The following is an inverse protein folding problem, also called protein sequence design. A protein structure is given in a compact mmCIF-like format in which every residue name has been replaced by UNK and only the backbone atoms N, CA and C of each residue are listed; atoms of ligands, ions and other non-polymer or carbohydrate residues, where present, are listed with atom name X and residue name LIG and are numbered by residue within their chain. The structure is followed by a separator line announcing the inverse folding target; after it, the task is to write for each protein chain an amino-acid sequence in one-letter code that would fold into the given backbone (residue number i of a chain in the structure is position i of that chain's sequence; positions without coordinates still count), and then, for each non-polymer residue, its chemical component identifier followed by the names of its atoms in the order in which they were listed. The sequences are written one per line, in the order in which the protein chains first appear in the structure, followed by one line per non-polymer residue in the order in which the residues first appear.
data_IF_312746264099
#
_entry.id   IF_312746264099
#
_cell.length_a   1.000
_cell.length_b   1.000
_cell.length_c   1.000
_cell.angle_alpha   90.00
_cell.angle_beta   90.00
_cell.angle_gamma   90.00
#
_symmetry.space_group_name_H-M   'P 1'
#
loop_
_entity.id
_entity.type
_entity.pdbx_description
1 polymer ?
#
# COMPACT_ATOMS: atom_id res chain seq x y z
N UNK A 1 51.81 33.81 -12.85
CA UNK A 1 51.25 33.95 -11.32
C UNK A 1 50.34 32.98 -11.68
N UNK A 2 50.25 31.62 -10.42
CA UNK A 2 49.91 30.38 -9.76
C UNK A 2 49.02 31.23 -8.64
N UNK A 3 47.95 30.68 -8.93
CA UNK A 3 47.20 30.55 -7.18
C UNK A 3 46.13 29.25 -7.39
N UNK A 4 46.96 28.33 -6.56
CA UNK A 4 45.90 27.34 -5.87
C UNK A 4 45.18 28.02 -5.23
N UNK A 5 43.32 27.12 -5.31
CA UNK A 5 43.05 27.40 -4.19
C UNK A 5 42.15 26.33 -3.61
N UNK A 6 42.21 25.45 -2.81
CA UNK A 6 42.23 24.21 -1.98
C UNK A 6 41.31 24.11 -0.89
N UNK A 7 40.08 23.71 -0.90
CA UNK A 7 39.19 23.87 0.18
C UNK A 7 38.36 22.70 0.00
N UNK A 8 38.56 21.11 0.24
CA UNK A 8 37.59 20.44 0.29
C UNK A 8 37.49 19.85 1.90
N UNK A 9 36.04 20.62 2.66
CA UNK A 9 35.97 19.92 4.09
C UNK A 9 35.11 18.48 3.75
N UNK A 10 35.99 17.60 4.74
CA UNK A 10 35.71 16.38 4.99
C UNK A 10 34.81 16.94 6.52
N UNK A 11 33.39 16.66 6.23
CA UNK A 11 32.41 16.60 7.63
C UNK A 11 32.24 14.50 7.70
N UNK A 12 33.03 14.49 8.82
CA UNK A 12 32.23 13.34 9.26
C UNK A 12 31.93 13.51 10.32
N UNK A 13 30.70 13.43 10.52
CA UNK A 13 29.52 13.90 11.43
C UNK A 13 29.14 12.20 12.48
N UNK A 14 29.96 11.90 12.88
CA UNK A 14 29.91 10.66 14.32
C UNK A 14 28.01 11.02 15.01
N UNK A 15 27.17 9.70 14.39
CA UNK A 15 26.16 9.55 15.45
C UNK A 15 26.21 8.52 16.31
N UNK A 16 25.92 9.31 17.74
CA UNK A 16 26.10 8.86 18.57
C UNK A 16 24.25 8.31 18.64
N UNK A 17 24.27 6.84 18.50
CA UNK A 17 23.46 5.90 19.36
C UNK A 17 22.78 6.40 20.54
N UNK A 18 22.11 6.82 21.09
CA UNK A 18 21.18 6.88 21.89
C UNK A 18 20.17 5.43 22.76
N UNK A 19 21.02 4.87 23.25
CA UNK A 19 20.38 3.49 23.68
C UNK A 19 18.85 3.76 24.76
N UNK A 20 18.22 3.89 24.22
CA UNK A 20 16.94 3.79 25.42
C UNK A 20 15.24 3.11 24.69
N UNK A 21 14.76 2.82 25.54
CA UNK A 21 14.78 1.66 26.74
C UNK A 21 13.78 0.53 26.62
N UNK A 22 14.20 -0.62 27.82
CA UNK A 22 13.64 -1.57 28.19
C UNK A 22 12.14 -1.23 28.34
N UNK A 23 11.09 -1.70 27.93
CA UNK A 23 9.77 -1.88 28.15
C UNK A 23 9.74 -2.80 28.71
N UNK A 24 10.06 -3.66 30.48
CA UNK A 24 9.47 -4.63 30.77
C UNK A 24 8.08 -4.42 31.15
N UNK A 25 6.82 -4.94 30.56
CA UNK A 25 5.23 -4.75 31.12
C UNK A 25 5.30 -6.30 31.61
N UNK A 26 4.35 -5.75 32.99
CA UNK A 26 4.06 -7.05 33.90
C UNK A 26 3.19 -7.55 33.78
N UNK A 27 3.10 -8.67 33.83
CA UNK A 27 2.21 -9.90 34.05
C UNK A 27 0.58 -9.63 34.80
N UNK A 28 -0.12 -9.60 34.08
CA UNK A 28 -1.72 -9.53 34.03
C UNK A 28 -2.57 -11.24 33.89
N UNK A 29 -2.26 -11.98 34.69
CA UNK A 29 -3.20 -13.00 35.21
C UNK A 29 -4.54 -12.48 34.83
N UNK A 30 -5.65 -12.79 34.45
CA UNK A 30 -7.08 -12.88 34.30
C UNK A 30 -7.47 -14.25 34.46
N UNK A 31 -8.19 -15.25 35.73
CA UNK A 31 -8.94 -15.69 35.38
C UNK A 31 -10.36 -15.45 35.20
N UNK A 32 -11.11 -16.82 34.58
CA UNK A 32 -12.38 -16.81 34.29
C UNK A 32 -13.63 -15.92 34.72
N UNK A 33 -14.99 -16.36 34.08
CA UNK A 33 -15.84 -17.23 34.28
C UNK A 33 -16.82 -18.05 33.00
N UNK A 34 -17.13 -18.61 33.12
CA UNK A 34 -18.70 -19.24 32.84
C UNK A 34 -19.42 -19.43 31.57
N UNK A 35 -18.88 -20.32 31.44
CA UNK A 35 -19.96 -20.77 30.18
C UNK A 35 -21.35 -21.35 30.16
N UNK A 36 -21.98 -21.09 30.16
CA UNK A 36 -23.62 -21.42 29.65
C UNK A 36 -24.64 -20.70 28.85
N UNK A 37 -24.61 -21.94 28.16
CA UNK A 37 -25.34 -21.85 26.68
C UNK A 37 -26.83 -21.85 27.15
N UNK A 38 -27.74 -21.21 26.50
CA UNK A 38 -28.95 -21.89 26.30
C UNK A 38 -29.30 -22.67 25.17
N UNK A 39 -30.34 -23.39 25.19
CA UNK A 39 -30.56 -24.29 24.44
C UNK A 39 -31.77 -23.61 23.13
N UNK A 40 -31.38 -23.43 22.16
CA UNK A 40 -32.15 -23.38 21.42
C UNK A 40 -33.58 -24.21 20.99
N UNK A 41 -34.89 -23.98 21.91
CA UNK A 41 -35.67 -24.90 21.02
C UNK A 41 -36.35 -24.57 19.78
N UNK A 42 -36.34 -25.33 18.81
CA UNK A 42 -36.50 -25.65 17.56
C UNK A 42 -38.29 -25.42 17.50
N UNK A 43 -38.63 -24.01 17.05
CA UNK A 43 -40.50 -24.51 16.81
C UNK A 43 -40.29 -25.26 15.15
N UNK A 44 -41.01 -26.01 15.35
CA UNK A 44 -40.69 -26.50 13.78
C UNK A 44 -42.62 -26.14 13.40
N UNK A 45 -42.33 -25.22 12.69
CA UNK A 45 -43.37 -24.12 12.35
C UNK A 45 -44.09 -25.45 10.90
N UNK A 46 -44.84 -26.13 10.71
CA UNK A 46 -44.90 -27.03 9.58
C UNK A 46 -45.47 -25.83 8.76
N UNK A 47 -44.58 -26.28 7.16
CA UNK A 47 -44.52 -25.32 6.00
C UNK A 47 -46.08 -25.57 5.48
N UNK A 48 -47.09 -24.85 5.85
CA UNK A 48 -48.40 -24.81 5.54
C UNK A 48 -48.06 -24.88 3.72
N UNK A 49 -49.00 -26.03 3.42
CA UNK A 49 -48.93 -26.20 1.90
C UNK A 49 -49.41 -24.92 1.22
N UNK A 50 -48.39 -24.11 0.60
CA UNK A 50 -49.11 -23.48 -0.24
C UNK A 50 -50.27 -23.67 -1.37
N UNK A 51 -51.55 -23.50 -1.46
CA UNK A 51 -52.66 -23.92 -1.63
C UNK A 51 -52.94 -22.93 -3.24
N UNK A 52 -52.88 -23.30 -4.67
CA UNK A 52 -52.44 -22.42 -5.77
C UNK A 52 -53.87 -22.09 -6.03
N UNK A 53 -54.25 -21.10 -7.09
CA UNK A 53 -55.82 -20.76 -7.01
C UNK A 53 -56.43 -21.89 -8.13
N UNK A 54 -55.97 -22.86 -9.32
CA UNK A 54 -56.53 -23.86 -9.50
C UNK A 54 -57.27 -25.05 -8.41
N UNK A 55 -55.98 -25.54 -7.31
CA UNK A 55 -56.54 -26.18 -6.15
C UNK A 55 -57.96 -25.38 -5.24
N UNK A 56 -58.26 -24.47 -5.22
CA UNK A 56 -59.05 -23.94 -4.79
C UNK A 56 -60.47 -23.85 -5.84
N UNK A 57 -59.77 -23.76 -6.86
CA UNK A 57 -61.66 -23.61 -7.93
C UNK A 57 -61.86 -25.08 -7.84
N UNK A 58 -61.08 -25.78 -7.66
CA UNK A 58 -61.40 -27.73 -7.90
C UNK A 58 -62.43 -27.87 -6.98
N UNK A 59 -62.26 -27.21 -5.89
CA UNK A 59 -62.41 -27.12 -4.23
C UNK A 59 -63.91 -26.24 -4.25
N UNK A 60 -64.28 -25.41 -5.07
CA UNK A 60 -65.11 -24.61 -5.22
C UNK A 60 -65.26 -23.27 -4.39
N UNK A 61 -63.43 -22.85 -3.92
CA UNK A 61 -63.35 -21.86 -3.08
C UNK A 61 -62.96 -20.74 -4.39
N UNK A 62 -62.65 -19.59 -3.68
CA UNK A 62 -62.90 -18.66 -4.50
C UNK A 62 -61.11 -18.30 -4.51
N UNK A 63 -60.57 -17.77 -5.93
CA UNK A 63 -59.51 -17.29 -5.65
C UNK A 63 -58.69 -16.49 -5.01
N UNK A 64 -57.69 -17.21 -4.65
CA UNK A 64 -56.57 -15.86 -3.52
C UNK A 64 -56.53 -14.67 -4.50
N UNK A 65 -56.23 -14.00 -3.91
CA UNK A 65 -56.32 -12.23 -4.47
C UNK A 65 -54.63 -12.12 -5.33
N UNK A 66 -54.49 -11.49 -6.05
CA UNK A 66 -53.28 -11.35 -6.82
C UNK A 66 -51.73 -10.98 -5.84
N UNK A 67 -51.19 -11.49 -5.80
CA UNK A 67 -50.20 -11.42 -4.81
C UNK A 67 -49.06 -10.14 -5.40
N UNK A 68 -49.37 -9.06 -4.56
CA UNK A 68 -48.70 -8.14 -5.05
C UNK A 68 -47.42 -7.94 -5.13
N UNK A 69 -46.71 -8.22 -6.09
CA UNK A 69 -45.05 -8.30 -6.33
C UNK A 69 -44.91 -6.99 -5.83
N UNK A 70 -43.94 -6.90 -4.48
CA UNK A 70 -43.24 -6.18 -3.92
C UNK A 70 -42.56 -5.62 -5.02
N UNK A 71 -42.68 -4.22 -5.85
CA UNK A 71 -41.86 -3.63 -6.67
C UNK A 71 -40.58 -3.55 -6.40
N UNK A 72 -39.89 -3.91 -5.37
CA UNK A 72 -39.00 -3.75 -5.21
C UNK A 72 -38.26 -3.60 -6.61
N UNK A 73 -37.83 -2.28 -7.65
CA UNK A 73 -36.85 -2.44 -8.53
C UNK A 73 -35.91 -3.53 -8.39
N UNK A 74 -36.06 -4.26 -9.51
CA UNK A 74 -34.84 -5.08 -9.71
C UNK A 74 -33.86 -4.24 -9.94
N UNK A 75 -32.80 -4.11 -9.13
CA UNK A 75 -31.67 -3.55 -9.81
C UNK A 75 -31.14 -3.55 -11.10
N UNK A 76 -30.67 -2.52 -11.72
CA UNK A 76 -31.27 -2.64 -13.20
C UNK A 76 -29.14 -3.53 -12.75
N UNK A 77 -29.44 -4.12 -14.42
CA UNK A 77 -27.55 -5.16 -14.22
C UNK A 77 -26.53 -3.93 -14.71
N UNK A 78 -26.03 -3.58 -13.00
CA UNK A 78 -24.62 -2.94 -13.43
C UNK A 78 -23.70 -2.81 -14.37
N UNK A 79 -23.92 -2.28 -15.46
CA UNK A 79 -22.51 -2.55 -16.85
C UNK A 79 -21.58 -3.47 -16.01
N UNK A 80 -20.99 -4.42 -16.16
CA UNK A 80 -20.23 -5.33 -16.44
C UNK A 80 -18.94 -4.78 -16.74
N UNK A 81 -17.74 -4.58 -15.29
CA UNK A 81 -16.70 -4.24 -15.51
C UNK A 81 -16.06 -4.30 -16.24
N UNK A 82 -15.50 -3.41 -17.43
CA UNK A 82 -14.75 -3.74 -18.69
C UNK A 82 -14.01 -5.03 -18.29
N UNK A 83 -13.35 -6.01 -19.12
CA UNK A 83 -12.34 -6.89 -18.61
C UNK A 83 -11.09 -6.44 -19.15
N UNK A 84 -10.25 -5.90 -17.69
CA UNK A 84 -9.13 -5.48 -17.93
C UNK A 84 -8.54 -6.26 -18.85
N UNK A 85 -7.71 -5.22 -19.63
CA UNK A 85 -6.60 -6.37 -20.84
C UNK A 85 -5.18 -6.86 -20.04
N UNK A 86 -5.33 -8.29 -20.63
CA UNK A 86 -3.95 -8.58 -19.39
C UNK A 86 -2.60 -8.05 -19.87
N UNK A 87 -1.70 -7.98 -19.27
CA UNK A 87 -0.63 -7.56 -19.12
C UNK A 87 0.41 -8.32 -20.40
N UNK A 88 0.99 -7.65 -21.54
CA UNK A 88 1.81 -8.44 -22.05
C UNK A 88 3.38 -8.88 -21.39
N UNK A 89 3.59 -8.39 -20.58
CA UNK A 89 4.73 -9.07 -19.55
C UNK A 89 4.49 -8.56 -18.30
N UNK A 90 5.21 -9.51 -17.10
CA UNK A 90 5.09 -9.05 -15.67
C UNK A 90 6.25 -8.93 -15.28
N UNK A 91 7.28 -8.24 -16.22
CA UNK A 91 8.18 -7.78 -15.95
C UNK A 91 8.41 -6.39 -16.98
N UNK A 92 9.23 -5.38 -16.16
CA UNK A 92 9.12 -4.59 -17.10
C UNK A 92 9.66 -3.04 -15.76
N UNK A 93 9.70 -1.59 -16.28
CA UNK A 93 10.35 -0.80 -15.04
C UNK A 93 8.91 0.44 -15.04
N UNK A 94 9.06 0.83 -13.78
CA UNK A 94 8.57 1.90 -13.00
C UNK A 94 8.98 3.14 -13.77
N UNK A 95 7.96 4.06 -14.83
CA UNK A 95 8.11 5.27 -15.20
C UNK A 95 7.74 6.01 -14.22
N UNK A 96 8.34 7.15 -13.90
CA UNK A 96 8.45 8.54 -12.97
C UNK A 96 7.94 9.83 -13.65
N UNK A 97 6.53 10.83 -13.58
CA UNK A 97 6.92 11.51 -14.20
C UNK A 97 6.00 12.49 -13.41
N UNK A 98 5.94 13.59 -12.88
CA UNK A 98 5.11 14.99 -12.23
C UNK A 98 3.83 14.97 -12.61
N UNK A 99 3.50 15.96 -11.69
CA UNK A 99 1.72 15.72 -11.74
C UNK A 99 1.45 16.78 -12.94
N UNK A 100 2.47 17.52 -14.04
CA UNK A 100 2.01 18.11 -14.96
C UNK A 100 1.79 16.61 -16.56
N UNK A 101 2.12 15.84 -16.02
CA UNK A 101 2.96 14.78 -17.00
C UNK A 101 4.53 14.63 -17.29
N UNK A 102 5.22 15.82 -17.22
CA UNK A 102 6.44 15.81 -17.53
C UNK A 102 7.26 14.33 -16.68
N UNK A 103 8.05 13.98 -17.64
CA UNK A 103 8.85 13.00 -17.61
C UNK A 103 10.13 13.33 -16.39
N UNK A 104 9.81 12.35 -14.95
CA UNK A 104 11.04 12.58 -13.83
C UNK A 104 11.78 10.91 -14.47
N UNK A 105 11.78 10.50 -14.99
CA UNK A 105 12.89 9.36 -14.98
C UNK A 105 12.22 7.92 -14.98
N UNK A 106 12.88 7.09 -14.44
CA UNK A 106 12.93 5.70 -13.87
C UNK A 106 12.80 5.75 -12.10
N UNK A 107 13.02 4.88 -11.78
CA UNK A 107 13.15 4.39 -10.27
C UNK A 107 14.56 3.47 -10.67
N UNK A 108 15.73 3.94 -10.21
CA UNK A 108 17.09 3.47 -9.88
C UNK A 108 16.90 2.10 -9.87
N UNK A 109 17.65 1.33 -10.47
CA UNK A 109 19.01 0.26 -9.48
C UNK A 109 19.72 0.17 -8.46
N UNK A 110 19.72 1.62 -8.72
CA UNK A 110 20.93 1.91 -7.39
C UNK A 110 20.15 2.86 -5.96
N UNK A 111 20.67 2.61 -4.90
CA UNK A 111 19.82 3.13 -3.91
C UNK A 111 20.79 4.48 -3.67
N UNK A 112 20.59 5.43 -3.14
CA UNK A 112 21.08 6.87 -2.56
C UNK A 112 22.13 6.40 -1.28
N UNK A 113 22.66 7.46 -0.67
CA UNK A 113 23.81 6.95 0.36
C UNK A 113 23.15 6.46 1.95
N UNK A 114 21.87 6.47 1.51
CA UNK A 114 20.66 5.79 2.65
C UNK A 114 20.30 4.92 2.35
N UNK A 115 20.53 4.24 1.21
CA UNK A 115 20.05 2.62 1.06
C UNK A 115 18.48 2.83 0.64
N UNK A 116 17.99 3.98 0.03
CA UNK A 116 16.22 4.22 -0.30
C UNK A 116 16.68 4.39 -1.95
N UNK A 117 15.63 4.17 -2.66
CA UNK A 117 15.56 4.19 -3.84
C UNK A 117 15.40 5.82 -4.83
N UNK A 118 16.18 5.69 -5.59
CA UNK A 118 15.93 7.24 -6.45
C UNK A 118 15.81 7.15 -7.93
N UNK A 119 16.05 8.12 -8.56
CA UNK A 119 15.55 8.24 -9.81
C UNK A 119 16.62 8.71 -11.23
N UNK A 120 16.67 7.96 -12.45
CA UNK A 120 17.09 7.90 -12.88
C UNK A 120 16.99 7.98 -14.05
N UNK A 121 17.60 8.85 -15.47
CA UNK A 121 17.00 9.13 -16.42
C UNK A 121 17.11 8.00 -17.68
N UNK A 122 18.18 7.05 -17.40
CA UNK A 122 18.27 6.18 -18.21
C UNK A 122 17.77 4.17 -18.00
N UNK A 123 16.89 3.98 -19.01
CA UNK A 123 16.67 2.29 -18.88
C UNK A 123 17.41 1.55 -18.28
N UNK A 124 18.83 2.17 -19.09
CA UNK A 124 20.11 0.65 -18.61
C UNK A 124 20.28 0.52 -16.96
N UNK A 125 20.28 1.92 -16.49
CA UNK A 125 20.65 2.27 -15.04
C UNK A 125 19.06 2.12 -14.36
N UNK A 126 17.50 1.76 -14.86
CA UNK A 126 16.35 2.02 -14.36
C UNK A 126 16.60 0.24 -13.31
N UNK A 127 15.74 0.24 -12.43
CA UNK A 127 15.00 -1.11 -11.44
C UNK A 127 14.01 -1.58 -12.62
N UNK A 128 14.66 -2.89 -12.93
CA UNK A 128 13.80 -4.05 -13.40
C UNK A 128 12.87 -4.31 -12.39
N UNK A 129 11.89 -4.51 -12.26
CA UNK A 129 10.59 -5.03 -11.97
C UNK A 129 9.82 -6.22 -11.96
N UNK A 130 9.22 -6.76 -11.36
CA UNK A 130 7.98 -7.68 -11.71
C UNK A 130 6.96 -7.53 -10.86
N UNK A 131 5.91 -7.14 -11.43
CA UNK A 131 4.13 -7.78 -10.72
C UNK A 131 3.85 -8.96 -10.87
N UNK A 132 3.18 -8.92 -9.71
CA UNK A 132 2.76 -10.54 -9.35
C UNK A 132 1.25 -10.99 -10.49
N UNK A 133 1.69 -12.09 -11.09
CA UNK A 133 1.12 -12.28 -12.47
C UNK A 133 -0.02 -12.73 -12.28
N UNK A 134 -0.83 -12.97 -11.35
CA UNK A 134 -2.38 -13.41 -11.74
C UNK A 134 -3.63 -12.68 -11.66
N UNK A 135 -3.16 -11.34 -10.60
CA UNK A 135 -3.90 -10.18 -11.00
C UNK A 135 -3.40 -9.07 -10.45
N UNK A 136 -2.59 -8.11 -10.73
CA UNK A 136 -1.99 -7.22 -10.25
C UNK A 136 -3.03 -5.84 -10.03
N UNK A 137 -3.99 -6.44 -10.48
CA UNK A 137 -5.92 -5.64 -10.63
C UNK A 137 -6.63 -5.56 -9.62
N UNK A 138 -6.53 -6.87 -8.47
CA UNK A 138 -7.46 -7.93 -7.86
C UNK A 138 -6.64 -7.00 -6.51
N UNK A 139 -6.47 -5.98 -6.11
CA UNK A 139 -6.15 -5.46 -4.66
C UNK A 139 -4.42 -5.31 -4.78
N UNK A 140 -3.73 -4.85 -3.65
CA UNK A 140 -2.48 -4.58 -3.09
C UNK A 140 -1.71 -6.00 -3.09
N UNK A 141 -0.71 -6.16 -4.06
CA UNK A 141 0.71 -6.63 -4.48
C UNK A 141 2.39 -5.99 -4.32
N UNK A 142 3.09 -7.23 -4.26
CA UNK A 142 4.51 -6.92 -4.21
C UNK A 142 5.12 -6.58 -5.65
N UNK A 143 5.79 -5.45 -5.49
CA UNK A 143 6.68 -5.18 -6.67
C UNK A 143 8.13 -5.71 -6.35
N UNK A 144 8.54 -7.01 -7.32
CA UNK A 144 9.71 -7.52 -6.55
C UNK A 144 10.88 -6.81 -7.76
N UNK A 145 12.11 -6.31 -7.26
CA UNK A 145 13.05 -5.81 -8.16
C UNK A 145 13.71 -7.44 -8.49
N UNK A 146 13.86 -7.06 -9.82
CA UNK A 146 15.03 -7.99 -10.78
C UNK A 146 16.16 -7.70 -10.30
N UNK A 147 16.78 -6.48 -10.43
CA UNK A 147 17.99 -6.30 -10.26
C UNK A 147 18.14 -5.31 -8.95
N UNK A 148 17.74 -5.59 -8.28
CA UNK A 148 17.79 -4.47 -6.82
C UNK A 148 19.05 -4.70 -6.32
N UNK A 149 19.53 -3.84 -5.81
CA UNK A 149 21.15 -3.53 -4.95
C UNK A 149 20.90 -4.25 -3.32
N UNK A 150 19.80 -4.84 -3.17
CA UNK A 150 19.64 -5.38 -1.55
C UNK A 150 18.90 -6.96 -1.98
N UNK A 151 19.86 -8.17 -2.54
CA UNK A 151 18.94 -8.96 -2.47
C UNK A 151 18.09 -9.92 -1.34
N UNK A 152 18.60 -9.30 -0.04
CA UNK A 152 17.88 -9.83 0.86
C UNK A 152 16.36 -9.22 1.63
N UNK A 153 16.41 -8.04 0.69
CA UNK A 153 15.29 -6.89 0.55
C UNK A 153 14.56 -6.66 -0.95
N UNK A 154 14.35 -7.79 -1.19
CA UNK A 154 13.99 -7.60 -2.91
C UNK A 154 13.21 -7.42 -2.97
N UNK A 155 11.98 -6.68 -2.31
CA UNK A 155 10.75 -5.96 -2.51
C UNK A 155 10.91 -4.58 -3.09
N UNK A 156 10.24 -3.98 -3.72
CA UNK A 156 9.94 -2.46 -3.31
C UNK A 156 8.92 -2.45 -2.49
N UNK A 157 9.35 -1.67 -1.58
CA UNK A 157 8.12 -0.95 -0.49
C UNK A 157 8.82 0.02 0.09
N UNK A 158 7.81 0.72 1.20
CA UNK A 158 8.05 1.47 2.57
C UNK A 158 8.45 1.48 3.72
N UNK A 159 9.63 2.20 4.13
CA UNK A 159 9.84 2.27 5.41
C UNK A 159 9.73 3.30 5.84
N UNK A 160 9.14 3.54 7.54
CA UNK A 160 8.61 4.41 8.29
C UNK A 160 9.65 5.53 7.98
N UNK A 161 9.55 6.76 8.31
CA UNK A 161 10.26 7.97 8.79
C UNK A 161 10.37 8.47 10.08
N UNK A 162 11.90 8.80 10.15
CA UNK A 162 12.41 9.03 11.29
C UNK A 162 11.90 10.08 12.22
N UNK A 163 11.35 10.64 12.15
CA UNK A 163 10.47 12.00 12.19
C UNK A 163 8.53 11.31 12.27
N UNK A 164 8.56 10.08 12.36
CA UNK A 164 7.07 9.41 12.86
C UNK A 164 6.83 8.84 10.97
N UNK A 165 5.79 7.81 10.98
CA UNK A 165 5.22 7.22 9.86
C UNK A 165 4.00 7.25 10.13
N UNK A 166 3.16 7.96 10.69
CA UNK A 166 1.78 7.78 11.12
C UNK A 166 0.93 8.74 9.49
N UNK A 167 0.20 8.71 9.19
CA UNK A 167 -0.54 9.50 8.05
C UNK A 167 -1.77 9.69 8.42
N UNK A 168 -1.67 11.07 8.19
CA UNK A 168 -3.71 11.51 8.74
C UNK A 168 -3.25 12.98 8.95
N UNK A 169 -4.08 13.65 9.22
CA UNK A 169 -4.86 15.11 9.28
C UNK A 169 -3.77 15.61 10.26
N UNK A 170 -3.17 16.97 9.79
CA UNK A 170 -2.33 17.00 10.88
C UNK A 170 -0.55 16.56 11.18
N UNK A 171 -0.97 14.94 10.87
CA UNK A 171 0.40 14.04 10.93
C UNK A 171 1.55 14.53 10.20
N UNK A 172 2.98 14.34 10.26
CA UNK A 172 3.97 14.69 9.72
C UNK A 172 4.96 13.48 9.17
N UNK A 173 3.99 12.06 9.08
CA UNK A 173 4.81 11.17 9.02
C UNK A 173 4.84 10.95 7.47
N UNK A 174 6.02 9.97 6.98
CA UNK A 174 6.84 10.13 5.86
C UNK A 174 7.12 8.59 5.79
N UNK A 175 7.17 8.01 4.40
CA UNK A 175 7.91 6.78 4.81
C UNK A 175 8.85 6.90 3.33
N UNK A 176 9.94 6.27 4.06
CA UNK A 176 11.29 6.09 2.39
C UNK A 176 10.84 5.13 1.30
N UNK A 177 11.26 4.67 0.10
CA UNK A 177 11.11 4.38 -0.63
C UNK A 177 11.72 3.52 -0.63
N UNK A 178 12.29 1.73 -0.19
CA UNK A 178 13.35 1.13 -0.05
C UNK A 178 13.27 -0.55 -0.25
N UNK A 179 14.23 -1.10 -0.10
CA UNK A 179 13.93 -2.52 -0.24
C UNK A 179 13.32 -2.87 1.22
N UNK A 180 12.60 -3.86 0.65
CA UNK A 180 11.41 -4.39 2.45
C UNK A 180 11.40 -5.89 1.58
N UNK A 181 11.72 -6.50 3.41
CA UNK A 181 10.82 -8.16 3.31
C UNK A 181 9.43 -7.61 2.92
N UNK A 182 8.88 -9.09 3.43
CA UNK A 182 7.69 -9.11 2.90
C UNK A 182 6.86 -8.80 3.75
N UNK A 183 5.48 -8.00 3.56
CA UNK A 183 4.68 -8.17 4.33
C UNK A 183 3.48 -8.40 3.92
N UNK A 184 2.35 -8.48 4.46
CA UNK A 184 0.61 -8.52 3.88
C UNK A 184 0.27 -7.09 3.51
N UNK A 185 -0.86 -7.42 2.69
CA UNK A 185 -2.09 -6.72 1.95
C UNK A 185 -2.46 -6.00 3.02
N UNK A 186 -2.66 -5.02 3.44
CA UNK A 186 -3.61 -4.11 4.61
C UNK A 186 -3.31 -4.39 6.15
N UNK A 187 -2.00 -4.74 6.16
CA UNK A 187 -1.44 -4.81 7.59
C UNK A 187 -0.88 -3.82 8.49
N UNK A 188 -0.89 -3.55 9.12
CA UNK A 188 0.20 -2.10 9.96
C UNK A 188 1.56 -2.64 9.65
N UNK A 189 2.55 -1.76 9.58
CA UNK A 189 4.04 -1.34 9.38
C UNK A 189 4.63 -2.65 10.30
N UNK A 190 5.73 -3.21 9.76
CA UNK A 190 6.63 -4.66 10.82
C UNK A 190 7.98 -3.90 10.98
N UNK A 191 8.09 -4.31 11.60
CA UNK A 191 10.20 -4.26 12.04
C UNK A 191 10.55 -5.63 11.74
N UNK A 192 9.43 -7.00 11.64
CA UNK A 192 10.05 -8.08 11.32
C UNK A 192 10.72 -8.32 10.56
N UNK A 193 10.10 -7.68 9.46
CA UNK A 193 10.23 -8.32 7.64
C UNK A 193 11.30 -7.45 7.17
N UNK A 194 12.14 -6.12 8.25
CA UNK A 194 13.26 -5.76 7.67
C UNK A 194 13.29 -5.28 6.39
N UNK A 195 14.48 -3.97 6.18
CA UNK A 195 14.72 -3.51 5.34
C UNK A 195 16.02 -3.17 5.01
N UNK A 196 16.10 -1.99 3.56
CA UNK A 196 17.82 -2.57 3.45
C UNK A 196 18.40 -1.30 3.98
N UNK A 197 17.52 0.01 4.58
CA UNK A 197 18.21 0.86 5.99
C UNK A 197 18.43 0.32 7.18
N UNK A 198 17.90 -0.53 7.41
CA UNK A 198 18.65 -1.42 8.52
C UNK A 198 20.00 -1.82 8.82
N UNK A 199 20.71 -2.09 7.49
CA UNK A 199 22.05 -1.75 8.20
C UNK A 199 23.08 -0.47 8.44
N UNK A 200 22.42 0.49 8.15
CA UNK A 200 22.41 1.45 8.42
C UNK A 200 22.24 1.96 10.17
N UNK A 201 21.78 1.32 10.51
CA UNK A 201 21.19 1.38 11.98
C UNK A 201 20.16 1.16 11.89
N UNK A 202 19.30 2.30 11.02
CA UNK A 202 17.40 2.15 10.88
C UNK A 202 16.69 1.46 10.75
N UNK A 203 16.26 0.98 12.07
CA UNK A 203 15.07 0.21 12.67
C UNK A 203 13.50 0.02 12.23
N UNK A 204 13.53 1.10 11.63
CA UNK A 204 12.04 1.48 11.69
C UNK A 204 11.18 0.48 10.70
N UNK A 205 9.66 0.19 10.86
CA UNK A 205 9.03 -0.82 10.70
C UNK A 205 8.69 -0.10 9.14
N UNK A 206 8.04 -1.40 8.38
CA UNK A 206 8.13 -1.43 6.78
C UNK A 206 7.09 -2.28 6.19
N UNK A 207 6.17 -2.13 5.34
CA UNK A 207 5.93 -2.48 4.53
C UNK A 207 5.92 -2.96 3.06
N UNK A 208 5.65 -4.00 2.64
CA UNK A 208 5.98 -4.11 0.74
C UNK A 208 4.36 -4.33 0.05
N UNK A 209 3.56 -4.99 0.45
CA UNK A 209 2.28 -5.36 0.02
C UNK A 209 0.88 -4.07 -0.37
N UNK A 210 1.95 -2.77 -0.55
CA UNK A 210 1.26 -1.49 -0.69
C UNK A 210 1.04 -1.39 -2.27
N UNK A 211 1.17 -1.74 -3.05
CA UNK A 211 1.34 -1.00 -4.26
C UNK A 211 -0.41 -1.96 -5.15
N UNK A 212 -1.01 -0.84 -5.63
CA UNK A 212 -2.22 -1.21 -6.70
C UNK A 212 -2.11 -0.57 -7.92
N UNK A 213 -2.36 -1.16 -8.80
CA UNK A 213 -2.17 -0.76 -10.06
C UNK A 213 -3.47 -0.73 -11.03
N UNK A 214 -3.79 0.87 -11.73
CA UNK A 214 -4.85 0.96 -12.54
C UNK A 214 -4.89 0.07 -14.19
N UNK A 215 -5.67 -0.82 -14.20
CA UNK A 215 -5.42 -1.37 -15.37
C UNK A 215 -5.57 -1.02 -17.04
N UNK A 216 -6.72 -0.36 -17.06
CA UNK A 216 -6.42 0.76 -18.02
C UNK A 216 -5.41 1.90 -18.43
N UNK A 217 -5.03 2.92 -17.92
CA UNK A 217 -3.84 3.14 -17.21
C UNK A 217 -2.28 2.93 -17.31
N UNK A 218 -2.13 1.59 -16.48
CA UNK A 218 -1.20 0.92 -15.62
C UNK A 218 -0.16 1.76 -14.36
N UNK A 219 -1.19 3.31 -14.22
CA UNK A 219 -0.61 3.81 -13.09
C UNK A 219 -0.62 3.55 -11.72
N UNK A 220 0.60 3.13 -10.97
CA UNK A 220 0.57 2.74 -10.02
C UNK A 220 0.77 3.76 -8.78
N UNK A 221 -0.29 3.25 -7.71
CA UNK A 221 -0.52 3.82 -6.11
C UNK A 221 -0.27 3.08 -5.22
N UNK A 222 0.55 3.94 -4.23
CA UNK A 222 0.36 3.08 -2.96
C UNK A 222 -0.48 3.54 -1.80
N UNK A 223 -1.12 2.54 -0.48
CA UNK A 223 -1.31 2.52 0.30
C UNK A 223 -0.74 2.15 1.40
N UNK A 224 -0.39 3.27 2.35
CA UNK A 224 0.27 2.67 3.70
C UNK A 224 -0.92 2.95 4.46
N UNK A 225 -0.80 1.81 5.16
CA UNK A 225 -1.69 1.84 6.30
C UNK A 225 -0.93 1.59 7.83
N UNK A 226 -2.13 2.40 8.90
CA UNK A 226 -1.03 3.46 10.52
C UNK A 226 -0.98 1.81 11.27
N UNK A 227 -0.52 2.14 12.43
CA UNK A 227 -0.33 1.10 13.38
C UNK A 227 -1.60 0.69 14.08
N UNK A 228 -2.69 1.55 13.97
CA UNK A 228 -4.19 1.39 14.26
C UNK A 228 -4.96 1.02 13.08
N UNK A 229 -4.35 0.75 12.32
CA UNK A 229 -4.97 0.03 11.08
C UNK A 229 -5.79 0.96 10.00
N UNK A 230 -5.93 2.11 10.40
CA UNK A 230 -6.58 3.08 9.33
C UNK A 230 -5.30 3.73 8.08
N UNK A 231 -5.81 3.81 6.82
CA UNK A 231 -5.60 3.91 5.66
C UNK A 231 -5.81 5.10 4.86
N UNK A 232 -5.28 6.13 5.38
CA UNK A 232 -5.09 7.55 4.27
C UNK A 232 -4.87 7.63 3.08
N UNK A 233 -4.73 8.47 1.91
CA UNK A 233 -4.48 8.94 0.96
C UNK A 233 -3.03 8.69 0.76
N UNK A 234 -2.18 8.26 -0.15
CA UNK A 234 -1.15 8.27 0.16
C UNK A 234 -0.27 8.75 -1.16
N UNK A 235 0.29 9.88 -0.96
CA UNK A 235 0.92 10.68 -2.27
C UNK A 235 2.83 10.18 -2.09
N UNK A 236 2.63 9.66 -3.37
CA UNK A 236 4.37 9.24 -3.73
C UNK A 236 4.81 10.37 -4.34
N UNK A 237 6.35 11.28 -3.45
CA UNK A 237 6.92 12.38 -3.98
C UNK A 237 8.68 12.11 -4.12
N UNK A 238 8.98 12.73 -4.95
CA UNK A 238 10.38 13.07 -5.13
C UNK A 238 10.80 14.22 -4.32
N UNK A 239 11.84 14.07 -3.66
CA UNK A 239 12.68 15.04 -2.74
C UNK A 239 14.15 15.10 -3.94
N UNK A 240 14.16 16.21 -4.83
CA UNK A 240 15.50 16.88 -5.41
C UNK A 240 16.28 17.12 -4.64
N UNK A 241 16.90 17.55 -2.99
CA UNK A 241 17.55 18.29 -1.95
C UNK A 241 18.46 17.22 -1.75
N UNK A 242 17.53 15.59 -1.49
CA UNK A 242 18.44 14.79 -0.56
C UNK A 242 17.82 13.31 -1.75
N UNK A 243 17.60 13.64 -3.10
CA UNK A 243 17.64 12.90 -3.80
C UNK A 243 16.97 11.14 -3.44
N UNK A 244 15.81 11.45 -3.14
CA UNK A 244 15.09 10.22 -2.73
C UNK A 244 13.99 10.07 -2.87
N UNK A 245 13.24 9.14 -3.25
CA UNK A 245 11.43 8.85 -3.48
C UNK A 245 10.73 8.39 -2.17
N UNK A 246 9.50 9.11 -1.57
CA UNK A 246 8.86 9.02 -0.46
C UNK A 246 7.33 8.80 -0.66
N UNK A 247 6.69 8.36 0.88
CA UNK A 247 5.30 8.47 0.41
C UNK A 247 4.97 9.49 1.96
N UNK A 248 4.09 10.22 1.73
CA UNK A 248 3.56 11.02 2.50
C UNK A 248 1.84 11.08 2.54
N UNK A 249 1.42 11.03 3.39
CA UNK A 249 -0.30 12.06 3.50
C UNK A 249 -0.82 13.46 2.78
N UNK A 250 0.39 14.30 3.70
CA UNK A 250 0.42 15.89 3.08
C UNK A 250 1.86 16.23 2.68
N UNK A 251 1.77 16.23 1.37
CA UNK A 251 3.08 16.54 0.62
C UNK A 251 3.44 18.40 1.17
N UNK A 252 2.30 18.95 1.51
CA UNK A 252 2.76 20.57 1.48
C UNK A 252 2.90 20.70 3.26
N UNK A 253 2.84 20.01 4.18
CA UNK A 253 2.94 19.84 5.01
C UNK A 253 4.52 19.40 5.04
N UNK A 254 4.48 18.34 4.53
CA UNK A 254 6.45 17.66 4.40
C UNK A 254 7.22 19.16 3.69
N UNK A 255 6.96 19.32 2.58
CA UNK A 255 7.30 20.86 2.29
C UNK A 255 7.73 22.11 3.23
N UNK A 256 6.46 22.50 3.88
CA UNK A 256 6.71 23.26 5.22
C UNK A 256 7.66 23.19 6.39
N UNK A 257 8.24 21.87 6.63
CA UNK A 257 8.31 22.03 7.43
C UNK A 257 9.95 21.35 7.12
N UNK A 258 10.40 21.02 5.93
CA UNK A 258 11.97 20.71 5.47
C UNK A 258 12.20 21.59 4.14
N UNK A 259 11.54 22.52 3.58
CA UNK A 259 12.00 23.57 2.93
C UNK A 259 12.71 22.49 1.96
N UNK A 260 12.37 21.39 1.74
CA UNK A 260 13.02 20.87 0.61
C UNK A 260 12.83 21.20 -1.17
N UNK A 261 11.86 21.60 -1.61
CA UNK A 261 11.42 21.45 -2.75
C UNK A 261 10.49 20.51 -3.25
N UNK A 262 10.11 19.12 -2.26
CA UNK A 262 9.40 17.93 -2.85
C UNK A 262 8.50 18.09 -3.77
N UNK A 263 8.04 17.57 -4.84
CA UNK A 263 7.20 17.30 -5.58
C UNK A 263 6.33 15.95 -5.69
N UNK A 264 5.24 15.64 -6.06
CA UNK A 264 4.21 14.87 -6.20
C UNK A 264 4.59 13.90 -7.62
N UNK A 265 4.38 13.02 -7.65
CA UNK A 265 5.15 11.42 -8.83
C UNK A 265 4.26 11.20 -8.75
N UNK A 266 3.57 10.63 -10.22
CA UNK A 266 3.03 9.72 -10.66
C UNK A 266 3.49 8.22 -11.05
N UNK A 267 3.97 7.26 -10.21
CA UNK A 267 4.37 5.74 -10.92
C UNK A 267 3.24 4.75 -12.38
N UNK A 268 3.95 4.75 -13.60
CA UNK A 268 3.40 4.04 -14.45
C UNK A 268 4.11 2.86 -14.78
N UNK A 269 3.77 1.58 -14.95
CA UNK A 269 4.39 0.05 -15.17
C UNK A 269 4.51 0.39 -16.99
N UNK A 270 5.81 0.27 -17.41
CA UNK A 270 6.06 -0.20 -18.72
C UNK A 270 6.48 -1.44 -18.64
N UNK A 271 6.12 -2.42 -19.78
CA UNK A 271 5.92 -3.74 -19.38
C UNK A 271 7.47 -3.89 -20.45
N UNK A 272 8.42 -4.71 -20.68
CA UNK A 272 9.73 -5.34 -21.43
C UNK A 272 9.07 -6.07 -22.69
#
# INVERSE_FOLDING_TARGET
MKLQVALAALFFGAFISANSGIFSDDGGVLSDPAEGAPEARTVKGGLAKKETNFERMRRGLPPLPPARRSSGFKPKPVPSKVPCAPLSSTAGYIKVAKSDGTAAGYISKTFDGKRSYTLTQSTMSALEVKVASSSPFNGPFNLLGLNAPDTHHPYIGAVGGSKGYYFGNGQRGTAYLAGTGTSAANSPPSSKDGSSLKSLGYNAPSESQIWSMDCTTRAISAQWTNSDSTQHSTTIFYDPAVHYLGLTFDLDAFNHRFNEGAYAVTFTFVPL
#
